data_IF_108296375097
#
_entry.id   IF_108296375097
#
_cell.length_a   1.000
_cell.length_b   1.000
_cell.length_c   1.000
_cell.angle_alpha   90.00
_cell.angle_beta   90.00
_cell.angle_gamma   90.00
#
_symmetry.space_group_name_H-M   'P 1'
#
loop_
_entity.id
_entity.type
_entity.pdbx_description
1 polymer ?
#
# COMPACT_ATOMS: atom_id res chain seq x y z
N UNK A 1 15.60 19.59 20.20
CA UNK A 1 14.75 20.67 19.36
C UNK A 1 13.36 20.24 19.19
N UNK A 2 13.65 19.20 17.96
CA UNK A 2 12.34 19.19 17.61
C UNK A 2 11.48 18.33 17.73
N UNK A 3 11.69 17.48 19.21
CA UNK A 3 10.12 16.91 20.05
C UNK A 3 10.27 17.97 20.32
N UNK A 4 10.50 19.15 21.14
CA UNK A 4 9.71 20.39 21.91
C UNK A 4 8.89 20.90 20.79
N UNK A 5 9.52 21.34 19.66
CA UNK A 5 8.74 22.27 18.70
C UNK A 5 7.41 21.58 18.46
N UNK A 6 7.63 19.88 17.81
CA UNK A 6 6.14 18.99 17.29
C UNK A 6 5.25 19.18 18.75
N UNK A 7 5.38 19.02 19.90
CA UNK A 7 4.42 19.04 21.26
C UNK A 7 4.10 20.28 20.98
N UNK A 8 4.51 21.60 20.62
CA UNK A 8 3.86 22.63 21.12
C UNK A 8 2.74 22.52 19.98
N UNK A 9 2.97 22.43 18.44
CA UNK A 9 2.61 22.42 17.60
C UNK A 9 1.18 21.92 17.59
N UNK A 10 1.34 20.17 18.33
CA UNK A 10 0.16 20.12 18.01
C UNK A 10 -0.78 20.42 19.45
N UNK A 11 -0.19 20.83 20.56
CA UNK A 11 -1.31 22.08 21.46
C UNK A 11 -1.31 23.06 20.93
N UNK A 12 -1.24 23.36 19.78
CA UNK A 12 -1.62 24.78 19.27
C UNK A 12 -2.72 24.53 18.62
N UNK A 13 -2.88 23.18 17.72
CA UNK A 13 -4.02 22.79 16.68
C UNK A 13 -4.83 21.93 17.72
N UNK A 14 -4.40 21.31 18.75
CA UNK A 14 -5.72 20.87 19.49
C UNK A 14 -6.89 22.24 20.22
N UNK A 15 -5.70 23.10 20.36
CA UNK A 15 -6.38 24.44 20.76
C UNK A 15 -7.27 25.08 19.79
N UNK A 16 -6.98 25.10 18.92
CA UNK A 16 -7.84 25.59 17.27
C UNK A 16 -8.67 24.84 17.28
N UNK A 17 -8.50 23.83 17.31
CA UNK A 17 -9.44 22.85 16.92
C UNK A 17 -10.81 22.37 18.14
N UNK A 18 -10.25 22.74 19.23
CA UNK A 18 -11.30 22.98 20.54
C UNK A 18 -11.87 24.07 20.01
N UNK A 19 -11.83 25.74 19.94
CA UNK A 19 -12.17 26.67 19.51
C UNK A 19 -13.13 27.12 18.50
N UNK A 20 -13.01 26.10 17.44
CA UNK A 20 -13.36 26.05 16.39
C UNK A 20 -14.70 25.17 17.10
N UNK A 21 -14.54 24.40 17.43
CA UNK A 21 -15.74 23.23 17.82
C UNK A 21 -16.89 23.80 18.46
N UNK A 22 -15.92 24.65 19.60
CA UNK A 22 -16.85 25.32 20.56
C UNK A 22 -17.71 26.31 19.87
N UNK A 23 -17.11 27.04 18.99
CA UNK A 23 -17.70 28.17 17.80
C UNK A 23 -19.29 27.64 16.83
N UNK A 24 -18.73 26.50 16.89
CA UNK A 24 -20.01 25.30 15.74
C UNK A 24 -21.26 25.25 17.20
N UNK A 25 -21.06 25.10 18.48
CA UNK A 25 -21.80 25.08 19.52
C UNK A 25 -21.99 23.47 19.50
N UNK A 26 -20.56 22.74 19.18
CA UNK A 26 -20.08 21.37 18.75
C UNK A 26 -19.82 20.80 20.24
N UNK A 27 -19.30 19.36 20.25
CA UNK A 27 -18.21 18.69 21.33
C UNK A 27 -17.21 18.17 20.47
N UNK A 28 -15.86 18.04 21.15
CA UNK A 28 -15.06 17.56 20.44
C UNK A 28 -14.27 16.89 21.76
N UNK A 29 -13.29 15.12 21.22
CA UNK A 29 -12.92 14.59 22.02
C UNK A 29 -11.76 13.86 21.75
N UNK A 30 -10.37 14.05 22.05
CA UNK A 30 -9.46 13.04 21.85
C UNK A 30 -9.78 11.54 21.91
N UNK A 31 -9.89 10.49 21.13
CA UNK A 31 -9.80 9.21 21.42
C UNK A 31 -8.73 8.54 21.19
N UNK A 32 -7.97 9.02 20.35
CA UNK A 32 -6.37 8.57 20.18
C UNK A 32 -5.58 9.46 19.76
N UNK A 33 -4.08 9.13 19.99
CA UNK A 33 -3.26 10.58 19.93
C UNK A 33 -3.93 11.22 18.89
N UNK A 34 -3.54 12.49 18.56
CA UNK A 34 -3.98 13.01 17.73
C UNK A 34 -5.16 12.60 16.80
N UNK A 35 -6.16 11.99 16.80
CA UNK A 35 -7.58 11.86 16.79
C UNK A 35 -8.72 12.23 17.42
N UNK A 36 -9.26 12.77 17.27
CA UNK A 36 -10.61 13.58 17.62
C UNK A 36 -11.72 13.38 16.90
N UNK A 37 -12.37 12.78 18.05
CA UNK A 37 -14.24 12.88 17.45
C UNK A 37 -15.17 14.23 18.10
N UNK A 38 -15.46 14.34 16.85
CA UNK A 38 -15.97 15.92 16.52
C UNK A 38 -17.47 15.29 16.36
N UNK A 39 -18.53 16.13 17.20
CA UNK A 39 -20.26 16.32 17.32
C UNK A 39 -20.72 17.49 17.42
N UNK A 40 -21.45 17.99 16.12
CA UNK A 40 -21.94 19.03 15.45
C UNK A 40 -23.40 19.22 14.95
N UNK A 41 -24.13 20.02 15.17
CA UNK A 41 -25.58 19.89 14.26
C UNK A 41 -25.29 20.71 12.93
N UNK A 42 -26.49 20.28 12.55
CA UNK A 42 -26.56 20.04 10.56
C UNK A 42 -26.33 21.45 10.19
N UNK A 43 -26.87 22.71 10.96
CA UNK A 43 -26.97 23.91 10.65
C UNK A 43 -25.23 24.36 10.56
N UNK A 44 -24.56 23.76 11.54
CA UNK A 44 -23.35 24.33 11.39
C UNK A 44 -22.14 23.60 10.19
N UNK A 45 -22.86 22.36 9.91
CA UNK A 45 -22.24 21.75 8.91
C UNK A 45 -22.51 22.07 7.72
N UNK A 46 -23.67 23.25 7.21
CA UNK A 46 -23.76 23.56 6.12
C UNK A 46 -22.93 25.13 6.12
N UNK A 47 -23.15 25.74 7.37
CA UNK A 47 -21.88 26.57 7.19
C UNK A 47 -20.76 26.49 7.19
N UNK A 48 -20.24 25.56 7.68
CA UNK A 48 -18.48 25.09 7.14
C UNK A 48 -18.30 24.25 6.14
N UNK A 49 -19.53 23.78 5.26
CA UNK A 49 -19.66 23.67 3.77
C UNK A 49 -19.26 25.22 2.99
N UNK A 50 -20.55 26.08 3.75
CA UNK A 50 -20.13 27.07 2.56
C UNK A 50 -19.21 28.00 2.67
N UNK A 51 -18.43 27.76 4.01
CA UNK A 51 -16.87 28.38 3.94
C UNK A 51 -16.44 27.56 3.37
N UNK A 52 -15.99 26.67 2.94
CA UNK A 52 -15.42 25.28 2.84
C UNK A 52 -14.29 25.37 3.53
N UNK A 53 -14.75 24.77 4.62
CA UNK A 53 -14.05 24.39 6.24
C UNK A 53 -12.65 25.21 6.09
N UNK A 54 -12.83 26.38 5.92
CA UNK A 54 -11.97 27.57 6.86
C UNK A 54 -10.97 27.12 7.59
N UNK A 55 -11.33 26.07 8.44
CA UNK A 55 -10.64 25.43 9.54
C UNK A 55 -9.22 25.06 9.28
N UNK A 56 -9.49 24.68 7.74
CA UNK A 56 -7.70 23.76 7.12
C UNK A 56 -6.89 24.94 7.12
N UNK A 57 -7.21 25.94 6.56
CA UNK A 57 -6.30 26.84 6.42
C UNK A 57 -5.76 27.48 7.57
N UNK A 58 -6.24 27.81 8.72
CA UNK A 58 -6.22 28.20 10.08
C UNK A 58 -4.69 27.36 10.40
N UNK A 59 -5.27 25.98 10.08
CA UNK A 59 -4.14 24.79 10.83
C UNK A 59 -3.32 25.00 10.11
N UNK A 60 -2.86 25.19 8.96
CA UNK A 60 -1.88 25.71 7.70
C UNK A 60 -0.73 26.44 8.32
N UNK A 61 -1.60 27.20 8.64
CA UNK A 61 -1.06 28.52 9.52
C UNK A 61 0.06 28.17 10.51
N UNK A 62 -0.32 27.47 11.62
CA UNK A 62 0.60 26.46 12.36
C UNK A 62 1.95 26.19 11.67
N UNK A 63 3.07 27.08 12.44
CA UNK A 63 4.33 26.64 12.05
C UNK A 63 5.10 25.34 13.12
N UNK A 64 5.89 24.25 12.54
CA UNK A 64 6.58 23.49 13.46
C UNK A 64 8.10 24.11 13.36
N UNK A 65 8.36 24.86 14.36
CA UNK A 65 9.58 25.82 14.43
C UNK A 65 10.07 26.64 13.45
N UNK A 66 11.73 26.80 13.13
CA UNK A 66 12.00 27.73 11.97
C UNK A 66 11.77 27.25 10.71
N UNK A 67 11.87 25.77 10.53
CA UNK A 67 11.51 25.45 9.30
C UNK A 67 10.13 25.23 9.65
N UNK A 68 9.90 26.35 8.37
CA UNK A 68 7.94 26.59 7.89
C UNK A 68 7.29 25.29 7.49
N UNK A 69 7.66 23.90 8.07
CA UNK A 69 7.13 22.89 7.64
C UNK A 69 5.24 23.22 7.99
N UNK A 70 4.16 23.06 6.57
CA UNK A 70 2.59 22.95 7.26
C UNK A 70 2.40 22.16 7.79
N UNK A 71 1.44 22.21 8.91
CA UNK A 71 1.03 20.89 9.33
C UNK A 71 -0.52 21.03 9.43
N UNK A 72 -1.39 20.12 8.77
CA UNK A 72 -2.67 20.14 7.94
C UNK A 72 -3.59 19.17 9.01
N UNK A 73 -4.64 18.48 8.83
CA UNK A 73 -5.49 18.03 9.12
C UNK A 73 -6.65 17.61 8.11
N UNK A 74 -6.79 16.18 8.08
CA UNK A 74 -7.91 15.84 7.25
C UNK A 74 -9.25 14.88 8.29
N UNK A 75 -10.63 15.50 7.37
CA UNK A 75 -11.41 15.43 8.40
C UNK A 75 -12.29 14.33 7.30
N UNK A 76 -12.78 13.24 8.22
CA UNK A 76 -14.09 12.65 7.57
C UNK A 76 -15.72 12.88 8.54
N UNK A 77 -16.81 13.58 7.51
CA UNK A 77 -17.81 13.91 8.23
C UNK A 77 -18.95 12.76 7.32
N UNK A 78 -20.08 12.16 8.37
CA UNK A 78 -21.19 11.61 8.50
C UNK A 78 -22.32 12.28 8.64
N UNK A 79 -22.47 13.08 7.32
CA UNK A 79 -23.95 13.75 7.35
C UNK A 79 -24.91 12.95 7.06
N UNK A 80 -25.24 11.47 7.37
CA UNK A 80 -26.58 10.62 6.78
C UNK A 80 -27.22 10.81 8.10
N UNK A 81 -28.39 10.06 7.52
CA UNK A 81 -29.48 9.79 8.90
C UNK A 81 -29.43 8.54 9.29
N UNK A 82 -29.52 8.03 10.61
CA UNK A 82 -29.28 6.61 11.26
C UNK A 82 -28.42 7.13 12.88
N UNK A 83 -28.29 6.19 13.25
CA UNK A 83 -27.69 5.99 14.69
C UNK A 83 -26.45 6.57 14.84
N UNK A 84 -25.88 7.13 15.95
CA UNK A 84 -24.53 8.01 16.18
C UNK A 84 -23.46 6.59 15.81
N UNK A 85 -23.47 5.45 15.60
CA UNK A 85 -22.88 4.31 14.95
C UNK A 85 -22.88 4.61 13.70
N UNK A 86 -23.79 4.41 12.97
CA UNK A 86 -23.92 4.87 11.40
C UNK A 86 -22.99 5.94 11.08
N UNK A 87 -23.31 6.99 11.35
CA UNK A 87 -22.91 8.66 11.35
C UNK A 87 -21.08 8.24 11.91
N UNK A 88 -21.04 7.78 12.81
CA UNK A 88 -19.40 7.26 13.00
C UNK A 88 -18.59 6.59 11.63
N UNK A 89 -19.25 5.94 11.52
CA UNK A 89 -18.48 4.76 10.14
C UNK A 89 -19.26 5.63 8.92
N UNK A 90 -20.09 6.39 8.80
CA UNK A 90 -20.06 7.57 7.18
C UNK A 90 -18.49 8.08 7.15
N UNK A 91 -18.20 8.59 8.25
CA UNK A 91 -17.14 9.35 9.20
C UNK A 91 -16.02 8.66 8.41
N UNK A 92 -16.17 7.85 9.22
CA UNK A 92 -14.55 7.34 8.85
C UNK A 92 -14.49 6.91 7.45
N UNK A 93 -15.12 6.65 6.29
CA UNK A 93 -15.31 5.80 5.72
C UNK A 93 -14.85 7.03 4.61
N UNK A 94 -15.50 8.48 5.13
CA UNK A 94 -15.29 9.59 4.39
C UNK A 94 -13.88 10.55 4.62
N UNK A 95 -13.47 9.71 6.02
CA UNK A 95 -11.95 10.66 6.20
C UNK A 95 -11.25 9.66 5.69
N UNK A 96 -11.06 8.28 5.10
CA UNK A 96 -10.53 7.60 4.84
C UNK A 96 -10.57 7.92 3.21
N UNK A 97 -11.33 8.44 2.83
CA UNK A 97 -11.52 8.94 1.36
C UNK A 97 -10.65 10.26 1.11
N UNK A 98 -10.86 11.01 2.06
CA UNK A 98 -10.20 12.33 2.30
C UNK A 98 -8.48 12.12 2.89
N UNK A 99 -7.66 10.80 2.95
CA UNK A 99 -6.94 10.42 3.31
C UNK A 99 -6.35 9.63 2.50
N UNK A 100 -6.72 9.03 1.37
CA UNK A 100 -6.92 8.18 -0.14
C UNK A 100 -6.44 9.75 -0.91
N UNK A 101 -6.86 10.87 -0.98
CA UNK A 101 -6.51 11.93 -2.14
C UNK A 101 -5.91 12.84 -1.15
N UNK A 102 -4.61 12.27 -0.71
CA UNK A 102 -3.62 13.04 -0.02
C UNK A 102 -3.76 13.87 1.32
N UNK A 103 -4.67 13.72 1.62
CA UNK A 103 -5.44 14.35 3.29
C UNK A 103 -5.45 16.12 2.99
N UNK A 104 -5.14 16.78 3.96
CA UNK A 104 -5.27 18.03 4.14
C UNK A 104 -6.48 18.73 3.47
N UNK A 105 -7.96 18.18 3.69
CA UNK A 105 -9.29 18.05 2.85
C UNK A 105 -10.24 17.72 4.15
N UNK A 106 -11.65 18.06 3.43
CA UNK A 106 -12.72 17.65 4.00
C UNK A 106 -13.44 16.47 3.61
N UNK A 107 -13.84 15.29 3.34
CA UNK A 107 -14.91 15.02 2.95
C UNK A 107 -16.08 14.69 3.52
N UNK A 108 -17.31 15.00 2.84
CA UNK A 108 -18.47 14.90 3.62
C UNK A 108 -19.20 13.60 2.84
N UNK A 109 -19.45 12.59 4.25
CA UNK A 109 -20.44 11.35 3.06
C UNK A 109 -22.16 11.80 3.94
N UNK A 110 -23.04 12.10 2.37
CA UNK A 110 -24.56 12.72 3.02
C UNK A 110 -25.47 11.33 2.41
N UNK A 111 -24.69 10.33 2.45
CA UNK A 111 -25.23 9.23 2.02
C UNK A 111 -25.55 8.45 0.50
N UNK A 112 -25.30 9.50 -0.27
CA UNK A 112 -25.77 9.26 -1.40
C UNK A 112 -24.54 9.60 -1.93
N UNK A 113 -23.31 10.39 -1.72
CA UNK A 113 -21.93 10.88 -2.41
C UNK A 113 -21.20 11.22 -1.02
N UNK A 114 -20.14 11.20 -1.32
CA UNK A 114 -19.20 11.70 -0.74
C UNK A 114 -17.92 12.95 -1.32
N UNK A 115 -18.47 13.93 -0.77
CA UNK A 115 -17.91 15.13 -1.28
C UNK A 115 -16.69 15.97 -0.90
N UNK A 116 -15.74 15.93 -1.30
CA UNK A 116 -14.69 16.78 -0.88
C UNK A 116 -14.10 18.31 -0.83
N UNK A 117 -13.90 18.82 0.27
CA UNK A 117 -13.57 20.36 -0.03
C UNK A 117 -12.62 20.41 0.73
N UNK A 118 -11.87 21.75 0.17
CA UNK A 118 -10.63 22.68 0.98
C UNK A 118 -9.63 21.99 0.58
N UNK A 119 -9.33 20.95 -0.22
CA UNK A 119 -7.62 20.10 -0.54
C UNK A 119 -7.99 20.93 -1.62
N UNK A 120 -6.01 21.27 -2.08
CA UNK A 120 -5.34 22.11 -2.83
C UNK A 120 -4.56 20.90 -3.91
N UNK A 121 -4.74 20.92 -4.99
CA UNK A 121 -4.16 20.18 -6.16
C UNK A 121 -2.41 20.27 -5.73
N UNK A 122 -2.18 21.33 -5.63
CA UNK A 122 -0.57 21.40 -5.48
C UNK A 122 0.20 21.13 -3.69
N UNK A 123 -1.07 20.96 -2.63
CA UNK A 123 -0.10 20.87 -1.34
C UNK A 123 -0.18 19.02 -1.14
N UNK A 124 -0.41 18.51 -1.90
CA UNK A 124 -0.26 16.76 -2.33
C UNK A 124 1.13 16.15 -1.80
N UNK A 125 2.07 17.31 -2.99
CA UNK A 125 3.71 16.99 -3.06
C UNK A 125 4.19 17.39 -1.78
N UNK A 126 4.05 18.82 -1.59
CA UNK A 126 4.64 18.80 0.16
C UNK A 126 4.61 17.80 1.00
N UNK A 127 3.34 17.78 1.67
CA UNK A 127 3.27 17.30 3.37
C UNK A 127 3.69 15.73 3.31
N UNK A 128 3.26 15.06 1.72
CA UNK A 128 3.58 13.30 1.51
C UNK A 128 5.04 13.51 1.68
N UNK A 129 5.71 14.14 1.30
CA UNK A 129 7.15 14.00 1.20
C UNK A 129 7.99 14.07 1.99
N UNK A 130 7.17 14.91 2.97
CA UNK A 130 7.92 15.58 4.49
C UNK A 130 7.39 14.11 5.25
N UNK A 131 6.01 13.69 5.46
CA UNK A 131 5.95 12.69 5.79
C UNK A 131 7.23 11.05 5.29
N UNK A 132 7.27 10.92 4.65
CA UNK A 132 8.17 10.05 3.79
C UNK A 132 9.71 10.42 4.38
N UNK A 133 9.78 11.55 4.25
CA UNK A 133 11.87 12.06 4.84
C UNK A 133 11.57 11.84 5.84
N UNK A 134 10.27 12.03 6.69
CA UNK A 134 10.54 11.33 8.43
C UNK A 134 10.47 10.18 8.95
N UNK A 135 10.25 9.51 7.68
CA UNK A 135 9.99 7.85 7.95
C UNK A 135 10.63 7.16 7.40
N UNK A 136 11.73 7.44 6.39
CA UNK A 136 12.58 7.16 5.67
C UNK A 136 13.98 7.23 6.80
N UNK A 137 13.90 8.53 7.46
CA UNK A 137 15.22 9.11 8.79
C UNK A 137 14.98 8.27 9.45
N UNK A 138 13.87 7.66 10.17
CA UNK A 138 13.38 6.97 11.48
C UNK A 138 13.60 5.93 10.89
N UNK A 139 13.19 5.16 9.66
CA UNK A 139 13.69 3.58 9.57
C UNK A 139 15.00 3.14 9.70
N UNK A 140 16.19 4.29 8.87
CA UNK A 140 17.60 4.06 8.85
C UNK A 140 18.40 4.17 10.08
N UNK A 141 17.50 5.29 10.56
CA UNK A 141 17.72 5.01 12.39
C UNK A 141 17.70 3.90 13.21
N UNK A 142 16.17 2.97 12.74
CA UNK A 142 16.14 1.81 13.48
C UNK A 142 17.11 0.58 13.16
N UNK A 143 17.20 0.73 11.13
CA UNK A 143 17.91 -0.03 11.11
C UNK A 143 19.22 -0.41 11.07
N UNK A 144 19.66 1.38 11.97
CA UNK A 144 21.49 1.22 12.37
C UNK A 144 21.68 0.71 13.84
N UNK A 145 20.61 1.13 14.72
CA UNK A 145 20.39 0.67 16.25
C UNK A 145 20.23 -0.71 16.59
N UNK A 146 19.60 -1.81 15.04
CA UNK A 146 19.53 -2.74 15.02
C UNK A 146 20.67 -3.74 15.10
N UNK A 147 21.10 -5.03 15.93
CA UNK A 147 21.49 -5.79 16.02
C UNK A 147 21.34 -6.42 14.70
N UNK A 148 20.61 -7.40 14.30
CA UNK A 148 20.15 -7.57 12.84
C UNK A 148 18.72 -7.47 12.91
N UNK A 149 18.85 -7.15 11.04
CA UNK A 149 17.68 -6.91 10.45
C UNK A 149 16.86 -7.81 9.70
N UNK A 150 16.11 -8.21 9.76
CA UNK A 150 14.88 -8.97 9.08
C UNK A 150 13.97 -8.32 7.98
N UNK A 151 13.97 -8.55 7.06
CA UNK A 151 12.67 -7.98 5.69
C UNK A 151 12.24 -9.30 5.61
N UNK A 152 10.95 -9.03 5.27
CA UNK A 152 10.25 -10.10 4.91
C UNK A 152 8.87 -9.48 4.02
N UNK A 153 7.96 -10.13 3.19
CA UNK A 153 6.88 -9.94 2.35
C UNK A 153 5.72 -10.76 2.72
N UNK A 154 5.30 -11.10 1.94
CA UNK A 154 3.80 -12.05 2.04
C UNK A 154 4.21 -12.87 1.58
N UNK A 155 3.34 -13.96 1.68
CA UNK A 155 3.83 -15.76 1.58
C UNK A 155 3.86 -16.35 -0.01
N UNK A 156 2.92 -15.61 -0.76
CA UNK A 156 3.30 -16.25 -1.98
C UNK A 156 4.13 -14.82 -3.22
N UNK A 157 5.33 -14.66 -2.57
CA UNK A 157 5.92 -13.31 -2.85
C UNK A 157 5.69 -12.95 -4.75
N UNK A 158 5.36 -11.93 -4.71
CA UNK A 158 4.94 -11.21 -6.47
C UNK A 158 6.33 -10.31 -6.26
N UNK A 159 6.35 -9.58 -7.33
CA UNK A 159 7.50 -9.19 -7.99
C UNK A 159 7.25 -7.43 -7.33
N UNK A 160 6.24 -7.29 -6.91
CA UNK A 160 6.14 -6.09 -5.91
C UNK A 160 7.13 -6.13 -4.68
N UNK A 161 6.40 -7.72 -3.78
CA UNK A 161 6.91 -7.87 -2.60
C UNK A 161 8.74 -8.06 -2.48
N UNK A 162 8.59 -8.71 -3.64
CA UNK A 162 10.17 -9.31 -4.04
C UNK A 162 10.78 -7.78 -3.89
N UNK A 163 10.35 -6.46 -5.00
CA UNK A 163 10.95 -5.58 -5.83
C UNK A 163 11.49 -4.15 -4.22
N UNK A 164 10.24 -4.55 -3.61
CA UNK A 164 10.12 -3.55 -2.38
C UNK A 164 11.01 -4.26 -1.01
N UNK A 165 11.26 -5.28 -0.69
CA UNK A 165 12.03 -6.13 0.28
C UNK A 165 13.39 -5.63 -0.52
N UNK A 166 14.08 -5.71 -1.66
CA UNK A 166 15.31 -5.29 -2.28
C UNK A 166 15.72 -4.01 -1.99
N UNK A 167 15.09 -2.96 -2.26
CA UNK A 167 14.77 -1.85 -1.73
C UNK A 167 15.03 -1.40 -0.55
N UNK A 168 14.19 -2.37 0.53
CA UNK A 168 14.83 -2.20 1.97
C UNK A 168 16.20 -2.45 2.52
N UNK A 169 16.40 -3.55 1.69
CA UNK A 169 17.64 -4.11 1.81
C UNK A 169 18.63 -3.43 1.32
N UNK A 170 18.75 -2.34 0.37
CA UNK A 170 19.80 -2.18 -0.06
C UNK A 170 19.56 -0.77 0.90
N UNK A 171 18.34 0.22 1.37
CA UNK A 171 18.69 0.73 2.52
C UNK A 171 19.26 0.67 3.94
N UNK A 172 19.14 -0.83 4.18
CA UNK A 172 19.52 -1.29 5.37
C UNK A 172 21.11 -1.23 5.43
N UNK A 173 21.75 -1.58 4.14
CA UNK A 173 23.46 -1.85 3.95
C UNK A 173 23.56 -0.74 3.75
N UNK A 174 22.95 0.56 3.62
CA UNK A 174 23.54 1.42 3.50
C UNK A 174 23.50 2.33 4.92
N UNK A 175 22.50 2.21 5.80
CA UNK A 175 22.68 2.73 7.18
C UNK A 175 23.26 1.91 8.01
N UNK A 176 24.09 1.13 7.32
CA UNK A 176 24.70 0.33 7.94
C UNK A 176 26.39 0.13 7.69
N UNK A 177 26.19 0.96 7.21
CA UNK A 177 27.47 1.71 6.23
C UNK A 177 27.84 0.21 5.40
N UNK A 178 27.36 -0.26 4.64
CA UNK A 178 27.66 -1.68 4.03
C UNK A 178 27.81 -2.97 4.60
N UNK A 179 27.82 -2.80 5.77
CA UNK A 179 27.49 -4.30 6.53
C UNK A 179 26.22 -5.07 6.37
N UNK A 180 26.31 -5.96 5.46
CA UNK A 180 25.78 -7.15 5.28
C UNK A 180 25.14 -8.06 5.95
N UNK A 181 26.28 -8.75 6.98
CA UNK A 181 26.37 -9.67 7.45
C UNK A 181 25.38 -9.88 8.52
N UNK A 182 24.47 -9.09 8.84
CA UNK A 182 23.00 -9.40 10.02
C UNK A 182 21.99 -8.46 8.88
N UNK A 183 21.91 -8.73 7.83
CA UNK A 183 20.48 -8.22 6.81
C UNK A 183 20.00 -9.41 6.22
N UNK A 184 18.83 -9.70 6.22
CA UNK A 184 18.08 -11.04 5.21
C UNK A 184 16.85 -11.08 4.97
N UNK A 185 16.40 -11.13 4.24
CA UNK A 185 15.62 -11.08 3.36
C UNK A 185 14.59 -12.81 3.68
N UNK A 186 13.92 -12.78 3.92
CA UNK A 186 12.80 -13.88 4.37
C UNK A 186 11.95 -14.06 3.34
N UNK A 187 11.89 -15.05 2.62
CA UNK A 187 11.45 -15.38 1.60
C UNK A 187 11.47 -16.60 1.03
N UNK A 188 10.05 -17.49 0.53
CA UNK A 188 10.29 -19.11 -0.34
C UNK A 188 11.24 -18.91 -1.09
N UNK A 189 12.88 -19.37 -1.29
CA UNK A 189 13.44 -19.64 -2.14
C UNK A 189 13.18 -20.78 -3.31
N UNK A 190 11.98 -21.67 -3.37
CA UNK A 190 11.80 -22.41 -4.10
C UNK A 190 10.21 -21.81 -5.16
N UNK A 191 9.52 -20.44 -4.67
CA UNK A 191 8.74 -19.64 -5.60
C UNK A 191 9.29 -19.23 -6.88
N UNK A 192 8.27 -19.24 -7.97
CA UNK A 192 8.91 -18.75 -9.29
C UNK A 192 9.68 -17.75 -9.45
N UNK A 193 8.64 -16.95 -8.49
CA UNK A 193 8.70 -15.16 -8.96
C UNK A 193 10.17 -14.86 -8.33
N UNK A 194 10.61 -15.54 -6.83
CA UNK A 194 11.92 -15.12 -6.19
C UNK A 194 12.95 -15.67 -7.01
N UNK A 195 12.98 -16.86 -7.60
CA UNK A 195 14.32 -17.71 -8.98
C UNK A 195 14.29 -16.57 -9.90
N UNK A 196 12.91 -15.96 -10.46
CA UNK A 196 13.34 -14.93 -11.55
C UNK A 196 13.82 -13.78 -11.35
N UNK A 197 13.85 -13.25 -10.24
CA UNK A 197 14.20 -11.87 -9.63
C UNK A 197 15.85 -12.41 -8.72
N UNK A 198 16.06 -13.35 -8.55
CA UNK A 198 17.18 -13.92 -8.10
C UNK A 198 18.67 -14.02 -9.08
N UNK A 199 18.07 -14.19 -10.01
CA UNK A 199 18.96 -14.56 -11.46
C UNK A 199 19.35 -13.15 -11.88
N UNK A 200 18.73 -11.96 -11.50
CA UNK A 200 19.00 -11.06 -11.76
C UNK A 200 20.04 -10.24 -10.94
N UNK A 201 19.90 -10.61 -9.95
CA UNK A 201 21.03 -10.59 -8.44
C UNK A 201 22.06 -11.57 -8.30
N UNK A 202 21.90 -12.51 -8.63
CA UNK A 202 22.64 -13.37 -7.88
C UNK A 202 24.09 -12.98 -8.79
N UNK A 203 24.73 -11.91 -9.29
CA UNK A 203 26.04 -11.89 -9.69
C UNK A 203 26.66 -10.66 -8.49
N UNK A 204 25.63 -10.08 -7.91
CA UNK A 204 25.92 -9.19 -6.26
C UNK A 204 26.27 -10.21 -5.41
N UNK A 205 27.44 -9.44 -4.62
CA UNK A 205 28.41 -10.56 -3.40
C UNK A 205 27.25 -10.22 -2.50
N UNK A 206 26.84 -9.21 -2.03
CA UNK A 206 25.68 -8.46 -0.95
C UNK A 206 24.39 -9.80 -1.34
N UNK A 207 24.22 -9.84 -2.56
CA UNK A 207 22.79 -10.80 -2.32
C UNK A 207 23.03 -12.52 -2.50
N UNK A 208 24.11 -12.88 -2.20
CA UNK A 208 24.51 -14.50 -2.03
C UNK A 208 24.13 -15.16 -0.74
N UNK A 209 24.25 -14.21 0.32
CA UNK A 209 23.56 -14.94 1.74
C UNK A 209 22.70 -14.39 2.48
N UNK A 210 21.89 -13.45 1.56
CA UNK A 210 21.18 -12.16 1.92
C UNK A 210 19.49 -12.83 2.11
N UNK A 211 19.11 -14.43 0.97
CA UNK A 211 17.97 -14.59 1.33
C UNK A 211 18.00 -15.69 1.86
N UNK A 212 16.77 -16.39 2.98
CA UNK A 212 16.43 -16.87 3.63
C UNK A 212 15.26 -17.56 4.06
N UNK A 213 14.84 -18.70 4.33
CA UNK A 213 13.83 -19.42 4.55
C UNK A 213 13.38 -18.78 6.04
N UNK A 214 11.54 -18.66 6.13
CA UNK A 214 10.92 -18.62 7.30
C UNK A 214 11.86 -19.62 9.01
N UNK A 215 12.12 -20.32 8.22
CA UNK A 215 12.86 -21.13 9.48
C UNK A 215 14.21 -20.84 10.00
N UNK A 216 14.83 -20.29 9.06
CA UNK A 216 16.51 -19.99 8.82
C UNK A 216 16.27 -18.44 10.02
N UNK A 217 15.30 -17.93 9.53
CA UNK A 217 14.80 -16.72 10.18
C UNK A 217 14.61 -16.21 11.39
N UNK A 218 13.66 -17.95 11.80
CA UNK A 218 13.36 -18.00 13.50
C UNK A 218 14.55 -18.29 14.47
N UNK A 219 15.57 -19.07 14.00
CA UNK A 219 17.25 -19.43 14.69
C UNK A 219 17.73 -17.96 14.83
N UNK A 220 17.87 -17.13 13.70
CA UNK A 220 18.42 -15.84 13.36
C UNK A 220 18.02 -14.63 14.41
N UNK A 221 16.81 -14.66 14.96
CA UNK A 221 16.64 -14.13 16.30
C UNK A 221 16.96 -13.81 16.54
N UNK A 222 17.16 -12.40 17.80
CA UNK A 222 18.00 -11.79 18.78
C UNK A 222 16.94 -10.68 19.37
N UNK A 223 17.13 -10.35 20.62
CA UNK A 223 16.09 -9.54 21.26
C UNK A 223 16.59 -7.73 20.58
N UNK A 224 17.61 -7.60 19.82
CA UNK A 224 17.46 -6.19 19.32
C UNK A 224 17.48 -6.55 17.85
N UNK A 225 16.91 -7.76 17.65
CA UNK A 225 16.06 -7.66 15.93
C UNK A 225 14.90 -6.76 15.47
N UNK A 226 15.19 -6.39 14.27
CA UNK A 226 14.51 -5.37 13.74
C UNK A 226 13.59 -6.21 12.73
N UNK A 227 11.98 -6.25 12.82
CA UNK A 227 11.31 -6.83 11.06
C UNK A 227 10.99 -5.85 10.40
N UNK A 228 10.84 -5.66 9.63
CA UNK A 228 10.29 -4.89 8.28
C UNK A 228 9.37 -5.92 7.53
N UNK A 229 8.34 -5.75 7.79
CA UNK A 229 7.26 -6.57 7.08
C UNK A 229 7.25 -5.12 5.58
N UNK A 230 7.28 -5.91 4.54
CA UNK A 230 6.93 -4.87 3.56
C UNK A 230 5.67 -5.69 2.33
N UNK A 231 4.69 -4.64 1.87
CA UNK A 231 3.61 -5.34 0.60
C UNK A 231 3.01 -6.07 1.82
N UNK A 232 2.73 -5.94 3.00
CA UNK A 232 1.67 -6.88 3.84
C UNK A 232 1.53 -6.08 5.09
N UNK A 233 0.43 -5.93 5.43
CA UNK A 233 0.22 -5.47 6.99
C UNK A 233 -1.11 -6.37 7.20
N UNK A 234 -1.48 -7.70 7.19
CA UNK A 234 -2.51 -9.27 7.16
C UNK A 234 -1.00 -9.52 7.67
N UNK A 235 -0.67 -10.08 9.17
CA UNK A 235 -0.12 -11.45 9.71
C UNK A 235 0.06 -12.23 9.20
N UNK A 236 -1.67 -12.92 9.03
CA UNK A 236 -1.85 -14.18 8.65
C UNK A 236 -1.00 -14.47 6.65
N UNK A 237 -0.90 -13.10 5.94
CA UNK A 237 -0.77 -13.36 4.90
C UNK A 237 1.15 -13.28 4.36
N UNK A 238 1.77 -13.04 5.81
CA UNK A 238 3.04 -12.91 6.45
C UNK A 238 3.64 -14.09 5.37
N UNK A 239 4.93 -13.79 4.89
CA UNK A 239 6.05 -15.25 4.66
C UNK A 239 6.42 -16.18 5.83
N UNK A 240 6.14 -16.08 7.19
CA UNK A 240 6.70 -16.26 8.11
C UNK A 240 5.86 -15.51 9.55
N UNK A 241 4.52 -15.85 9.72
CA UNK A 241 3.74 -15.65 10.96
C UNK A 241 4.50 -16.04 12.40
N UNK A 242 5.20 -16.61 12.45
CA UNK A 242 5.74 -17.38 13.55
C UNK A 242 6.55 -16.22 14.07
N UNK A 243 7.52 -15.25 13.42
CA UNK A 243 8.46 -14.59 13.60
C UNK A 243 7.74 -13.42 14.19
N UNK A 244 6.54 -12.55 14.03
CA UNK A 244 5.53 -12.04 14.61
C UNK A 244 5.55 -11.86 16.29
N UNK A 245 6.15 -13.31 16.60
CA UNK A 245 6.09 -14.12 18.17
C UNK A 245 7.10 -13.93 18.84
N UNK A 246 8.05 -13.92 18.38
CA UNK A 246 8.92 -13.97 18.78
C UNK A 246 9.94 -12.49 19.00
N UNK A 247 9.49 -11.68 17.48
CA UNK A 247 10.46 -9.88 17.84
C UNK A 247 9.59 -9.26 18.18
N UNK A 248 10.01 -8.64 19.01
CA UNK A 248 9.33 -7.37 19.59
C UNK A 248 9.49 -5.96 18.31
N UNK A 249 10.31 -5.66 17.83
CA UNK A 249 10.58 -4.48 16.84
C UNK A 249 10.08 -4.48 15.42
N UNK A 250 9.12 -4.28 15.52
CA UNK A 250 8.46 -4.15 13.98
C UNK A 250 7.93 -3.17 13.28
N UNK A 251 8.27 -2.97 12.36
CA UNK A 251 7.89 -1.96 11.30
C UNK A 251 7.30 -3.09 9.66
N UNK A 252 6.05 -1.68 9.44
CA UNK A 252 5.05 -2.12 8.61
C UNK A 252 5.21 -1.14 7.47
N UNK A 253 5.24 -1.37 6.32
CA UNK A 253 5.14 -0.69 5.08
C UNK A 253 4.44 -0.94 3.83
N UNK A 254 3.42 -1.02 4.10
CA UNK A 254 1.97 -1.74 3.17
C UNK A 254 1.39 -0.13 2.02
N UNK A 255 0.85 -0.68 1.20
CA UNK A 255 0.00 0.16 0.50
C UNK A 255 -1.29 -1.02 0.73
N UNK A 256 -1.36 -2.04 0.81
CA UNK A 256 -3.23 -2.16 0.97
C UNK A 256 -3.33 -1.54 1.89
N UNK A 257 -5.04 -1.69 2.21
CA UNK A 257 -6.30 -1.49 3.31
C UNK A 257 -5.48 -1.70 4.47
N UNK A 258 -5.79 -1.17 5.46
CA UNK A 258 -5.62 -1.99 7.03
C UNK A 258 -6.36 -2.71 7.19
N UNK A 259 -5.64 -4.35 7.55
CA UNK A 259 -7.20 -5.42 7.84
C UNK A 259 -7.62 -4.71 9.14
N UNK A 260 -8.88 -4.65 9.45
CA UNK A 260 -9.94 -4.51 10.62
C UNK A 260 -9.39 -5.04 12.33
N UNK A 261 -8.88 -5.85 11.77
CA UNK A 261 -7.50 -6.70 13.16
C UNK A 261 -6.65 -5.57 13.83
N UNK A 262 -6.45 -5.23 14.84
CA UNK A 262 -5.70 -5.05 15.39
C UNK A 262 -4.03 -5.93 15.62
N UNK A 263 -2.92 -5.33 15.34
CA UNK A 263 -2.07 -6.27 15.88
C UNK A 263 -2.03 -6.83 17.23
N UNK A 264 -1.59 -7.78 17.71
CA UNK A 264 -1.03 -8.03 18.96
C UNK A 264 0.21 -7.67 19.20
N UNK A 265 0.51 -7.21 19.05
CA UNK A 265 1.87 -6.06 19.08
C UNK A 265 1.75 -4.71 18.49
N UNK A 266 2.87 -3.74 19.27
CA UNK A 266 2.75 -2.51 18.86
C UNK A 266 3.68 -2.31 17.98
N UNK A 267 3.80 -2.11 16.50
CA UNK A 267 4.33 -1.81 15.56
C UNK A 267 5.59 -0.24 16.17
N UNK A 268 6.79 -0.32 15.76
CA UNK A 268 7.78 0.60 16.17
C UNK A 268 7.65 1.94 15.01
N UNK A 269 7.26 1.62 14.04
CA UNK A 269 6.57 2.69 12.85
C UNK A 269 5.62 1.71 12.17
N UNK A 270 4.44 2.18 11.29
CA UNK A 270 3.67 2.06 10.59
C UNK A 270 3.37 2.97 9.46
N UNK A 271 3.83 2.71 8.17
CA UNK A 271 3.96 3.37 7.22
C UNK A 271 3.42 3.12 6.20
N UNK A 272 1.76 2.80 5.89
CA UNK A 272 1.04 2.18 5.44
C UNK A 272 -0.38 3.16 4.93
N UNK A 273 0.41 3.37 3.30
CA UNK A 273 -0.70 4.05 2.73
C UNK A 273 -1.43 3.69 1.02
N UNK A 274 -2.89 3.41 1.47
CA UNK A 274 -4.12 2.77 0.84
C UNK A 274 -3.86 4.62 -0.45
N UNK A 275 -4.13 3.74 -1.42
CA UNK A 275 -4.00 4.21 -2.68
C UNK A 275 -2.49 5.15 -3.38
N UNK A 276 -1.57 4.27 -2.96
CA UNK A 276 -0.26 4.02 -3.46
C UNK A 276 -0.28 2.89 -4.71
N UNK A 277 0.02 3.25 -5.74
CA UNK A 277 -0.23 1.88 -6.17
C UNK A 277 0.63 0.53 -6.00
N UNK A 278 1.81 0.76 -5.32
CA UNK A 278 2.95 -0.42 -4.67
C UNK A 278 3.43 0.11 -3.65
N UNK A 279 4.17 -1.26 -2.64
CA UNK A 279 4.85 -1.06 -1.87
C UNK A 279 6.38 -0.60 -2.21
N UNK A 280 6.70 -0.62 -3.72
CA UNK A 280 7.87 -0.20 -4.32
C UNK A 280 7.93 1.07 -4.47
N UNK A 281 6.56 1.91 -4.55
CA UNK A 281 6.64 3.07 -4.58
C UNK A 281 6.86 3.69 -3.76
N UNK A 282 6.14 3.40 -2.94
CA UNK A 282 6.36 4.67 -1.01
C UNK A 282 7.90 3.82 -0.73
N UNK A 283 8.96 2.49 -1.10
CA UNK A 283 10.05 2.81 -0.81
C UNK A 283 11.10 3.09 -1.36
N UNK A 284 10.48 3.50 -2.57
CA UNK A 284 11.54 4.26 -3.90
C UNK A 284 11.38 5.64 -3.57
N UNK A 285 10.36 6.36 -2.94
CA UNK A 285 10.17 7.65 -2.18
C UNK A 285 11.04 7.66 -1.31
N UNK A 286 10.86 6.77 -0.15
CA UNK A 286 12.06 6.61 0.95
C UNK A 286 13.77 6.78 0.33
N UNK A 287 14.05 5.87 -0.23
CA UNK A 287 15.05 6.01 -0.86
C UNK A 287 15.36 7.38 -1.47
N UNK A 288 14.58 8.05 -2.14
CA UNK A 288 14.95 9.16 -2.73
C UNK A 288 15.15 10.14 -1.97
N UNK A 289 14.61 10.14 -0.48
CA UNK A 289 14.39 11.09 0.73
C UNK A 289 15.19 11.01 1.44
N UNK A 290 15.94 9.67 1.33
CA UNK A 290 17.25 9.01 2.59
C UNK A 290 17.99 10.22 1.90
N UNK A 291 19.21 9.76 2.76
CA UNK A 291 20.99 10.65 3.11
C UNK A 291 21.50 9.41 1.83
N UNK A 292 20.67 8.48 1.22
CA UNK A 292 21.62 7.49 0.56
C UNK A 292 20.65 7.23 -1.15
N UNK A 293 19.83 8.23 -1.39
CA UNK A 293 19.96 8.26 -2.53
C UNK A 293 20.29 7.84 -3.73
N UNK A 294 21.50 7.85 -3.96
CA UNK A 294 22.40 7.52 -4.81
C UNK A 294 22.35 6.31 -5.03
N UNK A 295 22.02 5.29 -3.69
CA UNK A 295 23.06 4.04 -3.35
C UNK A 295 22.34 2.77 -4.29
N UNK A 296 21.01 2.81 -4.78
CA UNK A 296 20.19 2.02 -5.35
C UNK A 296 21.34 1.49 -6.75
N UNK A 297 21.10 -0.08 -7.21
CA UNK A 297 22.03 -0.38 -8.22
C UNK A 297 20.68 -0.76 -9.21
N UNK A 298 21.30 -0.75 -10.39
CA UNK A 298 20.48 -0.82 -11.60
C UNK A 298 19.45 -2.38 -11.60
N UNK A 299 20.38 -2.80 -10.76
CA UNK A 299 19.69 -4.50 -10.76
C UNK A 299 18.03 -4.29 -9.95
N UNK A 300 18.25 -3.46 -8.60
CA UNK A 300 17.46 -3.60 -7.77
C UNK A 300 16.45 -2.53 -8.15
N UNK A 301 16.91 -1.24 -9.01
CA UNK A 301 15.47 -0.30 -9.16
C UNK A 301 14.91 -0.70 -10.65
N UNK A 302 15.52 -2.11 -11.04
CA UNK A 302 14.93 -2.71 -12.21
C UNK A 302 13.97 -3.49 -11.68
N UNK A 303 14.32 -4.52 -10.59
CA UNK A 303 12.72 -5.19 -9.89
C UNK A 303 11.81 -4.29 -9.41
N UNK A 304 12.38 -3.00 -8.59
CA UNK A 304 11.14 -2.30 -8.16
C UNK A 304 10.45 -1.49 -9.03
N UNK A 305 11.02 -1.18 -10.14
CA UNK A 305 10.18 -0.76 -11.38
C UNK A 305 9.34 -2.06 -11.79
N UNK A 306 9.66 -3.56 -11.30
CA UNK A 306 9.13 -4.49 -12.28
C UNK A 306 7.85 -4.73 -11.67
N UNK A 307 7.93 -4.93 -9.86
CA UNK A 307 7.19 -4.27 -9.14
C UNK A 307 5.65 -3.48 -9.31
N UNK A 308 6.39 -1.90 -9.52
CA UNK A 308 5.38 -0.55 -9.91
C UNK A 308 4.70 -1.89 -11.03
N UNK A 309 4.97 -1.90 -12.28
CA UNK A 309 4.26 -2.37 -13.47
C UNK A 309 3.88 -3.52 -13.03
N UNK A 310 3.73 -4.15 -12.05
CA UNK A 310 2.90 -5.29 -11.64
C UNK A 310 1.74 -4.84 -11.40
N UNK A 311 1.61 -4.06 -10.18
CA UNK A 311 0.60 -3.67 -9.85
C UNK A 311 -0.34 -2.71 -10.67
N UNK A 312 0.58 -1.49 -11.12
CA UNK A 312 -0.22 -0.84 -11.82
C UNK A 312 -0.68 -1.43 -13.09
N UNK A 313 -0.81 -2.65 -13.64
CA UNK A 313 -1.08 -3.59 -14.69
C UNK A 313 -0.22 -2.55 -16.17
N UNK A 314 1.48 -2.23 -16.03
CA UNK A 314 1.64 -1.44 -17.14
C UNK A 314 1.39 0.24 -17.13
N UNK A 315 1.28 0.39 -15.71
CA UNK A 315 0.80 2.04 -15.58
C UNK A 315 -0.62 2.29 -16.24
N UNK A 316 -1.34 1.41 -16.92
CA UNK A 316 -3.16 1.68 -17.14
C UNK A 316 -3.91 1.52 -15.66
N UNK A 317 -3.63 1.32 -14.61
CA UNK A 317 -4.49 1.20 -13.41
C UNK A 317 -3.33 1.63 -12.27
N UNK A 318 -4.07 2.61 -11.29
CA UNK A 318 -3.81 3.00 -10.05
C UNK A 318 -2.41 4.27 -10.08
N UNK A 319 -1.86 4.30 -11.66
CA UNK A 319 -0.46 5.02 -11.36
C UNK A 319 -1.04 6.44 -11.31
N UNK A 320 -0.53 7.23 -10.73
CA UNK A 320 -0.84 8.44 -9.91
C UNK A 320 0.54 9.40 -10.61
N UNK A 321 0.79 10.62 -10.02
CA UNK A 321 1.69 11.53 -10.29
C UNK A 321 3.26 11.26 -9.38
N UNK A 322 2.59 10.65 -8.18
CA UNK A 322 3.70 9.85 -7.48
C UNK A 322 4.52 8.52 -8.03
N UNK A 323 3.85 7.95 -8.68
CA UNK A 323 4.46 6.63 -9.29
C UNK A 323 4.85 6.73 -10.03
N UNK A 324 4.45 7.77 -11.01
CA UNK A 324 5.82 8.05 -12.22
C UNK A 324 6.92 9.33 -11.44
N UNK A 325 6.67 9.88 -10.82
CA UNK A 325 8.22 10.46 -9.65
C UNK A 325 9.13 9.03 -9.46
N UNK A 326 8.23 8.02 -8.84
CA UNK A 326 9.17 6.69 -8.37
C UNK A 326 9.90 6.07 -9.61
N UNK A 327 9.12 5.98 -10.71
CA UNK A 327 9.79 5.90 -11.96
C UNK A 327 10.68 6.47 -12.64
N UNK A 328 10.67 7.32 -12.38
CA UNK A 328 11.22 8.90 -12.93
C UNK A 328 12.91 8.89 -11.65
N UNK A 329 12.75 8.61 -10.37
CA UNK A 329 13.94 8.39 -9.50
C UNK A 329 14.40 6.46 -10.10
N UNK A 330 13.65 5.67 -10.40
CA UNK A 330 14.29 4.30 -10.50
C UNK A 330 15.07 4.42 -11.95
N UNK A 331 14.64 5.30 -12.59
CA UNK A 331 15.23 5.34 -14.26
C UNK A 331 16.81 6.46 -13.94
N UNK A 332 16.55 7.08 -13.28
CA UNK A 332 18.08 7.53 -12.24
C UNK A 332 18.84 6.89 -12.38
N UNK A 333 18.25 5.52 -11.35
CA UNK A 333 18.85 4.91 -11.04
C UNK A 333 19.41 3.38 -11.63
N UNK A 334 18.86 3.64 -12.85
CA UNK A 334 19.57 2.88 -14.05
C UNK A 334 18.60 1.77 -14.46
N UNK A 335 17.14 1.78 -13.95
CA UNK A 335 16.14 1.13 -14.27
C UNK A 335 16.17 0.48 -15.40
N UNK A 336 15.99 -0.95 -15.85
CA UNK A 336 15.95 -1.37 -17.55
C UNK A 336 14.50 -2.15 -17.73
N UNK A 337 13.85 -1.55 -18.78
CA UNK A 337 12.30 -1.31 -18.97
C UNK A 337 12.41 -2.64 -19.66
N UNK A 338 13.35 -2.88 -20.41
CA UNK A 338 13.03 -4.68 -21.04
C UNK A 338 13.73 -5.56 -20.17
N UNK A 339 14.60 -5.45 -19.16
CA UNK A 339 14.29 -6.08 -18.08
C UNK A 339 13.48 -6.25 -17.74
N UNK A 340 12.64 -5.58 -17.36
CA UNK A 340 11.43 -5.32 -16.09
C UNK A 340 10.83 -5.87 -17.13
N UNK A 341 10.11 -5.69 -18.63
CA UNK A 341 8.93 -6.65 -19.17
C UNK A 341 9.27 -7.87 -19.28
N UNK A 342 10.80 -8.23 -19.18
CA UNK A 342 10.54 -9.68 -19.21
C UNK A 342 10.39 -10.68 -18.48
N UNK A 343 10.57 -10.23 -17.25
CA UNK A 343 9.05 -10.68 -16.04
C UNK A 343 7.88 -11.47 -16.20
N UNK A 344 7.06 -10.34 -17.40
CA UNK A 344 5.74 -10.53 -17.39
C UNK A 344 5.80 -11.85 -19.38
N UNK A 345 6.62 -12.00 -19.50
CA UNK A 345 6.71 -12.63 -20.47
C UNK A 345 5.70 -14.67 -20.61
N UNK A 346 5.44 -14.79 -21.48
CA UNK A 346 4.34 -15.81 -21.41
C UNK A 346 4.98 -16.93 -22.12
N UNK A 347 5.05 -18.28 -21.03
CA UNK A 347 5.36 -19.32 -22.31
C UNK A 347 4.48 -19.84 -23.84
N UNK A 348 4.72 -20.10 -24.71
CA UNK A 348 3.84 -20.79 -25.57
C UNK A 348 2.83 -22.01 -25.14
N UNK A 349 3.01 -22.51 -23.45
CA UNK A 349 2.01 -23.34 -23.26
C UNK A 349 0.84 -22.38 -22.77
N UNK A 350 1.20 -20.97 -21.62
CA UNK A 350 0.27 -20.28 -21.36
C UNK A 350 -0.39 -19.76 -22.44
N UNK A 351 0.32 -19.54 -23.43
CA UNK A 351 -0.58 -18.86 -24.93
C UNK A 351 -1.64 -19.85 -25.14
N UNK A 352 -0.90 -21.02 -25.45
CA UNK A 352 -2.00 -22.07 -26.01
C UNK A 352 -3.54 -22.14 -25.28
N UNK A 353 -3.10 -21.99 -23.82
CA UNK A 353 -4.28 -22.25 -22.68
C UNK A 353 -4.93 -21.17 -22.59
N UNK A 354 -4.51 -20.25 -22.86
CA UNK A 354 -5.46 -18.35 -23.13
C UNK A 354 -6.21 -18.71 -24.44
N UNK A 355 -5.24 -19.02 -25.18
CA UNK A 355 -6.52 -19.17 -26.37
C UNK A 355 -7.88 -19.90 -26.54
N UNK A 356 -7.24 -21.28 -25.77
CA UNK A 356 -8.79 -22.20 -25.50
C UNK A 356 -9.52 -21.87 -24.97
N UNK A 357 -8.84 -21.27 -23.70
CA UNK A 357 -10.18 -20.29 -22.60
C UNK A 357 -10.98 -19.72 -23.35
N UNK A 358 -10.18 -18.27 -24.31
CA UNK A 358 -10.65 -17.65 -24.94
C UNK A 358 -11.73 -17.84 -26.11
N UNK A 359 -11.40 -18.78 -26.74
CA UNK A 359 -12.67 -19.71 -27.48
C UNK A 359 -14.14 -19.85 -27.13
N UNK A 360 -13.69 -20.08 -25.46
CA UNK A 360 -15.10 -20.72 -25.07
C UNK A 360 -15.75 -19.34 -24.50
N UNK A 361 -15.47 -18.14 -24.67
CA UNK A 361 -16.02 -17.25 -24.22
C UNK A 361 -17.35 -17.21 -24.99
N UNK A 362 -18.23 -17.00 -23.91
CA UNK A 362 -20.12 -16.04 -24.24
C UNK A 362 -20.28 -15.07 -23.36
N UNK A 363 -20.93 -14.35 -24.05
CA UNK A 363 -21.41 -13.06 -23.88
C UNK A 363 -22.83 -13.20 -22.99
N UNK A 364 -23.27 -12.51 -22.43
CA UNK A 364 -24.47 -12.21 -21.40
C UNK A 364 -25.25 -10.59 -22.11
N UNK A 365 -26.01 -10.19 -23.01
CA UNK A 365 -26.62 -9.06 -22.54
C UNK A 365 -25.87 -8.33 -22.96
N UNK A 366 -24.43 -8.38 -24.01
CA UNK A 366 -22.93 -7.94 -24.33
C UNK A 366 -22.90 -7.42 -23.44
N UNK A 367 -22.91 -6.96 -22.05
CA UNK A 367 -22.57 -6.61 -21.02
C UNK A 367 -21.18 -7.50 -20.16
N UNK A 368 -21.93 -8.57 -19.85
CA UNK A 368 -21.08 -9.89 -19.37
C UNK A 368 -20.35 -10.92 -19.75
N UNK A 369 -19.16 -10.95 -19.53
CA UNK A 369 -18.60 -12.12 -20.76
C UNK A 369 -18.17 -13.39 -19.09
N UNK A 370 -18.18 -14.31 -19.98
CA UNK A 370 -18.36 -15.88 -19.25
C UNK A 370 -17.23 -16.56 -19.77
N UNK A 371 -16.31 -17.22 -18.95
CA UNK A 371 -15.40 -18.43 -20.18
C UNK A 371 -14.95 -19.37 -18.98
N UNK A 372 -15.10 -20.70 -19.47
CA UNK A 372 -14.70 -21.56 -18.37
C UNK A 372 -14.06 -23.03 -19.15
N UNK A 373 -13.18 -23.66 -17.97
CA UNK A 373 -12.46 -24.62 -18.20
C UNK A 373 -12.56 -25.86 -17.56
N UNK A 374 -12.41 -27.17 -18.19
CA UNK A 374 -12.82 -28.21 -17.49
C UNK A 374 -11.68 -28.92 -17.60
N UNK A 375 -10.78 -29.64 -16.15
CA UNK A 375 -9.74 -30.51 -16.26
C UNK A 375 -10.23 -31.87 -15.58
N UNK A 376 -9.60 -32.78 -16.43
CA UNK A 376 -9.89 -33.86 -15.71
C UNK A 376 -8.81 -34.57 -14.88
N UNK A 377 -8.33 -33.59 -14.30
CA UNK A 377 -6.65 -33.14 -12.91
C UNK A 377 -7.20 -32.32 -11.73
N UNK A 378 -6.78 -32.53 -10.73
CA UNK A 378 -6.88 -31.54 -9.66
C UNK A 378 -6.00 -30.22 -10.37
N UNK A 379 -6.78 -29.12 -9.99
CA UNK A 379 -6.30 -28.01 -10.61
C UNK A 379 -4.98 -27.35 -9.68
N UNK A 380 -4.41 -26.95 -10.86
CA UNK A 380 -2.62 -26.70 -10.62
C UNK A 380 -3.02 -24.97 -9.99
N UNK A 381 -2.23 -24.65 -9.78
CA UNK A 381 -2.00 -22.91 -9.47
C UNK A 381 -1.98 -22.22 -10.40
N UNK A 382 -1.30 -22.48 -11.70
CA UNK A 382 -0.94 -22.62 -13.13
C UNK A 382 -2.26 -21.97 -14.22
N UNK A 383 -2.91 -23.01 -13.51
CA UNK A 383 -4.42 -23.19 -14.37
C UNK A 383 -5.43 -22.11 -13.74
N UNK A 384 -5.58 -22.08 -11.81
CA UNK A 384 -6.12 -20.92 -11.38
C UNK A 384 -5.82 -19.21 -11.67
N UNK A 385 -4.67 -19.32 -11.95
CA UNK A 385 -3.81 -18.18 -12.52
C UNK A 385 -4.24 -18.00 -13.62
N UNK A 386 -4.29 -18.67 -14.51
CA UNK A 386 -4.41 -18.65 -16.12
C UNK A 386 -6.06 -18.15 -16.07
N UNK A 387 -7.23 -18.39 -15.42
CA UNK A 387 -8.32 -18.22 -15.22
C UNK A 387 -8.76 -16.89 -14.77
N UNK A 388 -7.32 -16.78 -13.86
CA UNK A 388 -7.97 -14.96 -12.68
C UNK A 388 -7.41 -14.23 -14.52
N UNK A 389 -6.22 -14.31 -15.06
CA UNK A 389 -5.78 -13.46 -16.37
C UNK A 389 -6.84 -13.57 -17.63
N UNK A 390 -7.54 -14.64 -17.36
CA UNK A 390 -8.67 -14.70 -18.50
C UNK A 390 -9.55 -14.00 -17.97
N UNK A 391 -10.27 -13.71 -17.03
CA UNK A 391 -11.18 -12.64 -16.18
C UNK A 391 -10.15 -11.05 -16.40
N UNK A 392 -9.70 -10.84 -16.02
CA UNK A 392 -8.83 -9.43 -16.62
C UNK A 392 -8.63 -9.23 -18.03
N UNK A 393 -8.78 -10.70 -18.93
CA UNK A 393 -8.63 -9.94 -20.11
C UNK A 393 -9.58 -10.07 -20.74
N UNK A 394 -10.83 -10.36 -20.41
CA UNK A 394 -12.36 -10.03 -20.84
C UNK A 394 -12.55 -8.86 -20.47
N UNK A 395 -12.20 -8.38 -19.62
CA UNK A 395 -12.35 -6.42 -18.99
C UNK A 395 -11.99 -6.20 -20.23
N UNK A 396 -10.83 -6.39 -20.89
CA UNK A 396 -10.16 -5.52 -21.76
C UNK A 396 -11.42 -5.19 -22.92
N UNK A 397 -12.31 -5.70 -23.24
CA UNK A 397 -13.22 -5.77 -24.25
C UNK A 397 -13.95 -4.85 -24.53
N UNK A 398 -14.75 -3.97 -25.08
CA UNK A 398 -15.72 -2.88 -25.35
C UNK A 398 -16.80 -3.42 -25.00
N UNK A 399 -17.51 -2.82 -24.26
CA UNK A 399 -19.17 -2.99 -23.68
C UNK A 399 -19.48 -4.30 -22.72
N UNK A 400 -17.87 -4.81 -22.21
CA UNK A 400 -17.94 -5.57 -21.29
C UNK A 400 -17.71 -5.07 -19.56
N UNK A 401 -19.11 -4.54 -18.80
CA UNK A 401 -19.16 -4.34 -17.48
C UNK A 401 -18.50 -5.21 -16.28
N UNK A 402 -18.53 -6.75 -16.86
CA UNK A 402 -18.53 -7.60 -15.55
C UNK A 402 -17.75 -8.87 -16.38
N UNK A 403 -16.64 -9.88 -16.04
CA UNK A 403 -16.12 -10.94 -16.30
C UNK A 403 -16.58 -11.98 -15.51
N UNK A 404 -16.20 -13.35 -15.70
CA UNK A 404 -16.22 -14.53 -15.01
C UNK A 404 -15.43 -15.26 -15.40
N UNK A 405 -14.69 -15.92 -14.83
CA UNK A 405 -13.73 -17.20 -15.58
C UNK A 405 -14.17 -18.37 -14.17
N UNK A 406 -14.47 -19.74 -15.07
CA UNK A 406 -14.60 -20.64 -14.43
C UNK A 406 -13.94 -21.86 -14.80
N UNK A 407 -13.44 -22.32 -13.54
CA UNK A 407 -12.30 -23.54 -13.33
C UNK A 407 -13.23 -24.42 -12.47
N UNK A 408 -13.34 -25.38 -13.80
CA UNK A 408 -13.99 -26.77 -12.84
C UNK A 408 -12.87 -27.91 -13.02
N UNK A 409 -12.50 -28.54 -11.51
CA UNK A 409 -11.41 -29.29 -11.12
C UNK A 409 -12.10 -30.42 -10.09
N UNK A 410 -12.00 -31.29 -10.60
CA UNK A 410 -12.86 -32.60 -9.58
C UNK A 410 -14.73 -33.05 -9.43
N UNK A 411 -14.50 -32.43 -8.05
CA UNK A 411 -15.81 -31.81 -7.53
C UNK A 411 -15.93 -30.66 -6.94
N UNK A 412 -15.00 -29.43 -7.57
CA UNK A 412 -15.08 -28.24 -6.99
C UNK A 412 -14.83 -27.18 -8.14
N UNK A 413 -15.54 -25.87 -7.96
CA UNK A 413 -15.73 -25.19 -9.32
C UNK A 413 -14.84 -23.68 -8.41
N UNK A 414 -13.77 -22.99 -8.73
CA UNK A 414 -13.10 -22.10 -8.55
C UNK A 414 -13.66 -20.78 -9.51
N UNK A 415 -14.00 -19.57 -9.60
CA UNK A 415 -14.89 -18.79 -9.57
C UNK A 415 -13.45 -17.54 -9.75
N UNK A 416 -13.33 -16.68 -10.72
CA UNK A 416 -12.44 -15.28 -11.24
C UNK A 416 -13.42 -14.70 -11.37
N UNK A 417 -13.93 -13.32 -10.72
CA UNK A 417 -14.37 -12.62 -11.21
C UNK A 417 -14.01 -11.04 -10.85
N UNK A 418 -14.31 -10.44 -12.27
CA UNK A 418 -14.22 -9.18 -12.28
C UNK A 418 -14.94 -8.15 -12.98
N UNK A 419 -15.34 -6.92 -12.29
CA UNK A 419 -16.01 -5.95 -12.80
C UNK A 419 -15.52 -4.70 -12.84
N UNK A 420 -16.11 -3.45 -13.31
CA UNK A 420 -16.20 -1.94 -13.80
C UNK A 420 -16.76 -1.50 -12.73
N UNK A 421 -17.07 -0.41 -11.89
CA UNK A 421 -17.96 -0.05 -10.45
C UNK A 421 -19.25 0.26 -11.09
N UNK A 422 -19.59 -0.11 -11.74
CA UNK A 422 -21.17 -0.47 -12.13
C UNK A 422 -21.66 -1.84 -11.52
N UNK A 423 -20.68 -2.81 -11.53
CA UNK A 423 -21.70 -4.35 -10.88
C UNK A 423 -21.01 -4.42 -9.56
N UNK A 424 -21.09 -5.14 -8.87
CA UNK A 424 -20.49 -5.35 -7.44
C UNK A 424 -20.62 -7.01 -7.71
N UNK A 425 -19.31 -7.57 -8.28
CA UNK A 425 -19.17 -9.38 -8.32
C UNK A 425 -19.21 -9.47 -6.81
N UNK A 426 -18.55 -8.94 -5.78
CA UNK A 426 -18.25 -9.65 -4.70
C UNK A 426 -19.27 -10.29 -4.06
N UNK A 427 -20.59 -8.98 -4.36
CA UNK A 427 -22.30 -9.48 -3.82
C UNK A 427 -22.76 -10.48 -4.90
N UNK A 428 -22.24 -10.85 -6.00
CA UNK A 428 -22.44 -11.59 -6.57
C UNK A 428 -22.60 -13.36 -6.29
N UNK A 429 -20.81 -13.41 -6.12
CA UNK A 429 -19.96 -14.41 -5.16
C UNK A 429 -20.33 -14.88 -4.44
N UNK A 430 -21.06 -13.99 -3.43
CA UNK A 430 -21.65 -14.35 -1.75
C UNK A 430 -22.67 -15.10 -1.66
N UNK A 431 -23.57 -14.88 -2.87
CA UNK A 431 -24.96 -15.94 -3.31
C UNK A 431 -24.64 -16.96 -3.33
#
# INVERSE_FOLDING_TARGET
YVRVSYRTAVSEIETILKEWVAGLGGMIREYEREKYLTVFNRAALNDCIANKFRILETVRNVKLGDNSYPVTISMGVGAIDGSFADKERAASDALDIALQKGGDQVAVNDGKSVTPYGGRVNTMYGSTTITSRVNSQHLCQLMREAGNVLIMGHRAPDYDSIGSCVGLARLAICAREGDVSHIRVVVDRNHQNFRNCYDLLAHLPEYRSMFISGETALDAVRSDTLLIMSDVSNVFNTECPKLLKCVQNVVIIDHHRRPDQMYEFKPLMTYIRPGVAAASELVSEMLELSPYHDALLKEEATLMLTGLMLDTKNFTQGAEMQTFAAVHYLYERGAHTNVARSFFTESMTSLFTACDIDSRTRTYRDKIALTWQSLDHPATEEDTIAMAKAADKLMTINGIEASFALLHAENTVTISARSHDKINVQLIMQR
#
